data_IF_743748918320
#
_entry.id   IF_743748918320
#
_cell.length_a   1.000
_cell.length_b   1.000
_cell.length_c   1.000
_cell.angle_alpha   90.00
_cell.angle_beta   90.00
_cell.angle_gamma   90.00
#
_symmetry.space_group_name_H-M   'P 1'
#
loop_
_entity.id
_entity.type
_entity.pdbx_description
1 polymer ?
#
# COMPACT_ATOMS: atom_id res chain seq x y z
N UNK A 1 -7.75 -32.71 -59.89
CA UNK A 1 -8.11 -32.49 -59.06
C UNK A 1 -8.77 -31.21 -59.20
N UNK A 2 -10.22 -31.74 -58.67
CA UNK A 2 -11.28 -30.12 -58.54
C UNK A 2 -10.96 -29.70 -56.86
N UNK A 3 -10.79 -29.00 -56.85
CA UNK A 3 -11.09 -27.92 -55.20
C UNK A 3 -11.86 -27.55 -55.18
N UNK A 4 -12.71 -28.30 -54.32
CA UNK A 4 -14.30 -28.03 -54.15
C UNK A 4 -14.03 -26.88 -52.79
N UNK A 5 -14.07 -25.51 -53.31
CA UNK A 5 -14.04 -24.53 -52.08
C UNK A 5 -15.63 -24.34 -51.22
N UNK A 6 -15.29 -24.88 -50.63
CA UNK A 6 -16.83 -24.58 -49.49
C UNK A 6 -16.38 -23.38 -48.64
N UNK A 7 -18.03 -22.98 -49.44
CA UNK A 7 -18.21 -21.11 -48.55
C UNK A 7 -18.94 -21.58 -47.64
N UNK A 8 -18.70 -20.54 -46.15
CA UNK A 8 -19.53 -20.32 -45.03
C UNK A 8 -21.56 -19.62 -45.60
N UNK A 9 -21.91 -20.42 -45.38
CA UNK A 9 -23.60 -19.83 -45.37
C UNK A 9 -23.84 -18.64 -44.69
N UNK A 10 -24.94 -17.75 -44.80
CA UNK A 10 -25.17 -16.67 -44.32
C UNK A 10 -25.75 -17.09 -42.79
N UNK A 11 -26.40 -18.00 -42.98
CA UNK A 11 -27.16 -18.87 -41.27
C UNK A 11 -25.89 -18.80 -40.84
N UNK A 12 -24.48 -19.50 -41.13
CA UNK A 12 -23.13 -19.94 -39.66
C UNK A 12 -22.63 -18.89 -39.98
N UNK A 13 -22.98 -17.64 -40.56
CA UNK A 13 -22.17 -15.97 -40.52
C UNK A 13 -23.02 -15.84 -39.16
N UNK A 14 -24.33 -15.76 -39.10
CA UNK A 14 -25.72 -14.81 -38.09
C UNK A 14 -25.10 -15.65 -36.65
N UNK A 15 -25.35 -17.00 -36.86
CA UNK A 15 -24.75 -18.02 -35.58
C UNK A 15 -23.62 -17.67 -35.15
N UNK A 16 -22.31 -17.12 -35.59
CA UNK A 16 -21.03 -17.42 -34.95
C UNK A 16 -21.35 -15.94 -34.67
N UNK A 17 -22.04 -14.67 -35.22
CA UNK A 17 -21.87 -13.19 -34.64
C UNK A 17 -22.71 -13.31 -33.61
N UNK A 18 -23.03 -13.90 -33.64
CA UNK A 18 -24.89 -14.43 -32.73
C UNK A 18 -23.96 -14.94 -31.04
N UNK A 19 -22.91 -15.77 -31.39
CA UNK A 19 -22.65 -16.73 -30.20
C UNK A 19 -21.18 -15.43 -29.43
N UNK A 20 -20.62 -14.76 -31.06
CA UNK A 20 -19.55 -13.70 -30.28
C UNK A 20 -20.09 -12.68 -28.78
N UNK A 21 -21.63 -11.94 -29.51
CA UNK A 21 -22.06 -11.00 -28.63
C UNK A 21 -22.23 -11.43 -27.69
N UNK A 22 -23.08 -12.87 -27.51
CA UNK A 22 -23.02 -13.55 -26.35
C UNK A 22 -21.88 -13.38 -24.91
N UNK A 23 -20.66 -13.81 -25.90
CA UNK A 23 -19.45 -14.24 -25.35
C UNK A 23 -18.78 -12.58 -24.90
N UNK A 24 -18.84 -11.61 -25.85
CA UNK A 24 -18.82 -10.18 -25.48
C UNK A 24 -19.21 -9.45 -24.07
N UNK A 25 -20.70 -9.71 -24.12
CA UNK A 25 -21.29 -9.67 -23.36
C UNK A 25 -20.91 -10.06 -21.40
N UNK A 26 -20.12 -11.40 -21.88
CA UNK A 26 -20.47 -11.44 -20.11
C UNK A 26 -18.84 -11.93 -19.85
N UNK A 27 -17.72 -11.30 -20.77
CA UNK A 27 -16.34 -11.24 -20.45
C UNK A 27 -16.19 -9.83 -19.89
N UNK A 28 -16.78 -8.55 -20.03
CA UNK A 28 -16.77 -7.25 -19.63
C UNK A 28 -16.68 -7.60 -18.17
N UNK A 29 -17.82 -8.19 -17.63
CA UNK A 29 -18.15 -7.28 -16.00
C UNK A 29 -17.13 -8.54 -15.37
N UNK A 30 -16.50 -9.59 -15.75
CA UNK A 30 -15.25 -10.63 -15.00
C UNK A 30 -14.06 -9.57 -14.86
N UNK A 31 -13.71 -8.66 -15.74
CA UNK A 31 -12.40 -8.19 -14.83
C UNK A 31 -12.17 -7.03 -13.99
N UNK A 32 -13.69 -5.82 -13.97
CA UNK A 32 -13.96 -5.40 -12.77
C UNK A 32 -13.59 -5.63 -11.77
N UNK A 33 -13.86 -7.16 -11.55
CA UNK A 33 -14.09 -7.54 -10.45
C UNK A 33 -12.27 -7.95 -9.69
N UNK A 34 -11.62 -7.79 -10.63
CA UNK A 34 -10.48 -8.25 -10.13
C UNK A 34 -9.83 -7.25 -9.83
N UNK A 35 -9.82 -5.71 -10.23
CA UNK A 35 -9.39 -4.65 -9.59
C UNK A 35 -9.60 -4.44 -8.57
N UNK A 36 -11.37 -4.82 -7.95
CA UNK A 36 -11.17 -4.48 -6.91
C UNK A 36 -11.16 -4.94 -5.67
N UNK A 37 -10.85 -6.51 -6.05
CA UNK A 37 -9.79 -7.53 -4.86
C UNK A 37 -8.39 -7.00 -4.70
N UNK A 38 -7.69 -6.40 -6.05
CA UNK A 38 -6.89 -5.66 -5.85
C UNK A 38 -6.31 -4.36 -4.89
N UNK A 39 -7.43 -3.81 -5.10
CA UNK A 39 -7.66 -2.08 -4.10
C UNK A 39 -8.58 -2.80 -2.83
N UNK A 40 -8.93 -3.88 -2.22
CA UNK A 40 -9.00 -4.33 -1.02
C UNK A 40 -8.70 -5.12 -0.37
N UNK A 41 -7.27 -6.12 -1.23
CA UNK A 41 -5.74 -6.28 -0.74
C UNK A 41 -4.87 -5.40 -0.52
N UNK A 42 -4.45 -4.69 -0.99
CA UNK A 42 -3.50 -3.60 -0.92
C UNK A 42 -4.24 -2.97 0.11
N UNK A 43 -5.57 -2.19 0.36
CA UNK A 43 -5.74 -1.35 1.66
C UNK A 43 -5.70 -2.36 2.98
N UNK A 44 -5.85 -3.18 2.90
CA UNK A 44 -5.75 -4.51 3.62
C UNK A 44 -4.71 -4.88 4.35
N UNK A 45 -3.46 -4.90 3.71
CA UNK A 45 -1.98 -4.98 3.81
C UNK A 45 -1.54 -3.55 4.38
N UNK A 46 -1.85 -2.24 4.03
CA UNK A 46 -1.72 -0.99 4.68
C UNK A 46 -2.09 -1.32 6.18
N UNK A 47 -3.81 -1.52 5.80
CA UNK A 47 -4.11 -1.15 8.00
C UNK A 47 -3.35 -2.53 8.48
N UNK A 48 -2.99 -3.45 8.13
CA UNK A 48 -2.40 -4.74 8.95
C UNK A 48 -0.70 -4.12 8.96
N UNK A 49 -0.42 -3.32 8.03
CA UNK A 49 1.03 -2.65 8.37
C UNK A 49 0.95 -1.76 9.75
N UNK A 50 0.37 -0.65 9.78
CA UNK A 50 -0.27 0.56 10.24
C UNK A 50 -0.48 -0.35 11.53
N UNK A 51 -1.01 -1.37 11.91
CA UNK A 51 -1.44 -2.36 13.18
C UNK A 51 -0.18 -2.95 13.90
N UNK A 52 0.56 -3.33 12.95
CA UNK A 52 1.67 -4.18 13.53
C UNK A 52 3.16 -3.19 13.76
N UNK A 53 2.99 -1.66 13.19
CA UNK A 53 4.02 -1.17 13.54
C UNK A 53 3.48 -0.20 14.17
N UNK A 54 1.93 0.48 14.67
CA UNK A 54 1.66 0.60 16.21
C UNK A 54 2.16 -0.19 17.44
N UNK A 55 2.21 -1.64 16.91
CA UNK A 55 2.51 -2.69 18.11
C UNK A 55 3.75 -2.23 18.51
N UNK A 56 4.65 -2.63 17.61
CA UNK A 56 5.68 -2.54 17.49
C UNK A 56 6.62 -1.20 17.92
N UNK A 57 6.25 0.04 17.86
CA UNK A 57 6.75 1.07 18.25
C UNK A 57 6.09 1.35 19.60
N UNK A 58 4.99 0.78 20.13
CA UNK A 58 4.76 1.17 21.75
C UNK A 58 5.44 0.36 22.23
N UNK A 59 5.84 -1.22 21.97
CA UNK A 59 6.70 -2.18 22.84
C UNK A 59 8.11 -1.72 22.92
N UNK A 60 8.57 -1.17 21.75
CA UNK A 60 10.03 -0.93 21.67
C UNK A 60 10.78 0.24 21.39
N UNK A 61 11.83 0.34 20.89
CA UNK A 61 12.41 1.77 20.37
C UNK A 61 12.49 2.46 19.13
N UNK A 62 12.61 1.45 18.12
CA UNK A 62 11.62 1.68 16.90
C UNK A 62 10.52 0.41 16.18
N UNK A 63 9.52 1.13 15.54
CA UNK A 63 8.59 0.73 14.34
C UNK A 63 8.40 1.46 13.77
N UNK A 64 9.00 1.36 12.39
CA UNK A 64 9.14 2.13 11.14
C UNK A 64 7.98 1.30 10.41
N UNK A 65 7.16 2.02 9.59
CA UNK A 65 6.83 1.43 8.51
C UNK A 65 7.03 2.01 7.26
N UNK A 66 7.63 1.71 6.03
CA UNK A 66 7.86 2.61 4.94
C UNK A 66 6.95 1.92 3.50
N UNK A 67 5.79 2.70 3.25
CA UNK A 67 5.38 2.15 2.02
C UNK A 67 5.95 2.96 0.55
N UNK A 68 6.51 2.17 -0.03
CA UNK A 68 7.22 2.76 -1.41
C UNK A 68 6.46 2.42 -2.63
N UNK A 69 7.04 3.08 -3.50
CA UNK A 69 6.31 3.09 -5.03
C UNK A 69 7.16 2.74 -5.96
N UNK A 70 7.96 0.92 -6.34
CA UNK A 70 8.80 0.64 -7.42
C UNK A 70 8.04 0.56 -8.79
N UNK A 71 8.79 0.31 -9.98
CA UNK A 71 8.77 0.09 -10.95
C UNK A 71 7.11 -1.21 -11.01
N UNK A 72 7.75 -1.73 -10.60
CA UNK A 72 6.40 -2.92 -10.56
C UNK A 72 5.60 -3.48 -9.77
N UNK A 73 5.23 -2.10 -8.57
CA UNK A 73 4.64 -2.17 -7.67
C UNK A 73 4.56 -1.32 -6.52
N UNK A 74 4.12 -1.33 -5.42
CA UNK A 74 4.20 -0.94 -4.12
C UNK A 74 4.29 -2.00 -3.35
N UNK A 75 5.37 -1.63 -2.36
CA UNK A 75 6.18 -2.60 -1.40
C UNK A 75 5.61 -1.68 0.23
N UNK A 76 5.60 -2.81 0.98
CA UNK A 76 5.65 -2.37 2.44
C UNK A 76 7.03 -2.86 3.16
N UNK A 77 7.88 -2.22 3.58
CA UNK A 77 8.78 -2.73 4.66
C UNK A 77 8.98 -2.25 5.91
N UNK A 78 9.63 -2.74 6.91
CA UNK A 78 9.55 -2.96 8.21
C UNK A 78 10.98 -2.31 9.01
N UNK A 79 11.28 -1.55 9.49
CA UNK A 79 12.07 -1.12 10.40
C UNK A 79 12.11 -1.37 11.49
N UNK A 80 12.07 -2.59 12.36
CA UNK A 80 11.71 -3.04 13.82
C UNK A 80 12.78 -3.16 15.02
N UNK A 81 12.79 -2.36 16.20
CA UNK A 81 13.66 -3.25 17.19
C UNK A 81 13.08 -4.46 17.40
N UNK A 82 13.92 -5.55 17.16
CA UNK A 82 13.56 -6.97 18.07
C UNK A 82 13.88 -7.12 19.31
N UNK A 83 14.62 -6.13 19.83
CA UNK A 83 15.03 -5.82 21.43
C UNK A 83 16.65 -6.23 21.13
N UNK A 84 17.38 -6.69 22.33
CA UNK A 84 18.89 -6.81 22.96
C UNK A 84 19.02 -8.33 22.77
N UNK A 85 19.84 -8.09 21.55
CA UNK A 85 20.53 -9.93 21.22
C UNK A 85 22.03 -9.50 21.96
N UNK A 86 22.23 -9.77 23.66
CA UNK A 86 23.50 -9.39 24.12
C UNK A 86 23.19 -8.10 24.78
N UNK A 87 24.55 -7.34 24.29
CA UNK A 87 24.71 -6.00 24.53
C UNK A 87 24.36 -4.94 23.75
N UNK A 88 23.74 -5.26 22.60
CA UNK A 88 23.28 -4.37 21.35
C UNK A 88 21.91 -4.48 20.79
N UNK A 89 21.45 -3.63 20.26
CA UNK A 89 20.06 -3.79 19.85
C UNK A 89 19.97 -4.42 18.72
N UNK A 90 18.84 -5.01 18.48
CA UNK A 90 18.84 -5.85 17.02
C UNK A 90 17.66 -5.41 16.46
N UNK A 91 17.57 -4.04 15.70
CA UNK A 91 16.85 -3.70 14.54
C UNK A 91 17.15 -4.32 13.44
N UNK A 92 15.61 -4.95 12.96
CA UNK A 92 16.30 -5.91 11.67
C UNK A 92 15.49 -5.40 10.49
N UNK A 93 15.55 -5.13 9.20
CA UNK A 93 15.06 -4.53 8.34
C UNK A 93 14.02 -5.66 7.89
N UNK A 94 12.94 -5.81 7.74
CA UNK A 94 11.98 -7.23 7.55
C UNK A 94 12.33 -6.91 5.83
N UNK A 95 11.85 -8.05 5.03
CA UNK A 95 11.95 -8.34 3.82
C UNK A 95 11.21 -7.68 3.27
N UNK A 96 11.26 -6.55 2.37
CA UNK A 96 9.64 -6.16 1.87
C UNK A 96 8.57 -6.79 0.61
N UNK A 97 7.51 -6.52 1.39
CA UNK A 97 6.25 -7.62 0.82
C UNK A 97 5.99 -6.61 -0.30
N UNK A 98 5.25 -6.89 -1.32
CA UNK A 98 4.58 -6.61 -2.71
C UNK A 98 3.01 -6.43 -2.16
N UNK A 99 2.46 -5.05 -2.08
CA UNK A 99 0.94 -5.19 -1.81
C UNK A 99 -0.01 -5.35 -2.90
N UNK A 100 0.89 -4.32 -3.70
CA UNK A 100 -0.01 -3.96 -4.84
C UNK A 100 0.99 -4.01 -6.40
N UNK A 101 0.46 -4.07 -7.52
CA UNK A 101 1.07 -4.26 -8.54
C UNK A 101 1.29 -2.76 -9.07
N UNK A 102 1.81 -2.46 -10.12
CA UNK A 102 2.32 -1.25 -10.63
C UNK A 102 1.00 -0.20 -10.98
N UNK A 103 -0.44 -1.14 -11.73
CA UNK A 103 -1.51 -0.51 -11.87
C UNK A 103 -2.18 0.03 -11.44
N UNK A 104 -1.69 -0.43 -9.57
CA UNK A 104 -2.64 0.66 -8.59
C UNK A 104 -1.87 1.64 -8.39
N UNK A 105 -3.05 2.72 -7.71
CA UNK A 105 -2.61 3.93 -7.61
C UNK A 105 -2.78 3.72 -6.02
N UNK A 106 -1.94 4.24 -5.53
CA UNK A 106 -1.48 4.44 -4.05
C UNK A 106 -1.47 5.98 -3.97
N UNK A 107 -2.05 6.78 -3.26
CA UNK A 107 -1.71 8.62 -2.75
C UNK A 107 -1.93 8.48 -1.28
N UNK A 108 -1.16 9.58 -0.95
CA UNK A 108 -1.58 10.33 0.44
C UNK A 108 -1.97 11.53 0.71
N UNK A 109 -2.33 11.73 1.79
CA UNK A 109 -2.42 13.10 2.02
C UNK A 109 -2.38 13.76 3.25
N UNK A 110 -1.67 14.58 3.66
CA UNK A 110 -1.16 15.51 5.26
C UNK A 110 -2.02 16.13 5.47
N UNK A 111 -2.03 16.57 6.82
CA UNK A 111 -3.01 17.33 7.53
C UNK A 111 -2.73 18.66 6.93
N UNK A 112 -3.97 19.37 6.21
CA UNK A 112 -3.74 20.58 5.43
C UNK A 112 -3.64 20.57 4.24
N UNK A 113 -2.68 19.23 4.01
CA UNK A 113 -2.27 19.35 2.49
C UNK A 113 -3.28 18.85 0.96
N UNK A 114 -3.00 19.12 -0.15
CA UNK A 114 -3.52 18.64 -0.81
C UNK A 114 -3.09 16.41 -1.38
N UNK A 115 -4.08 16.21 -2.04
CA UNK A 115 -3.61 14.78 -2.38
C UNK A 115 -2.24 14.50 -3.15
N UNK A 116 -1.38 13.33 -2.47
CA UNK A 116 0.01 13.37 -3.38
C UNK A 116 0.13 11.74 -3.94
N UNK A 117 0.21 11.69 -5.48
CA UNK A 117 0.16 10.41 -5.38
C UNK A 117 1.94 9.69 -5.87
N UNK A 118 1.81 8.76 -4.70
CA UNK A 118 3.35 8.21 -5.15
C UNK A 118 3.93 7.47 -6.40
N UNK A 119 4.44 8.39 -6.67
CA UNK A 119 5.72 8.01 -8.09
C UNK A 119 6.72 6.70 -7.96
N UNK A 120 7.26 6.43 -8.76
CA UNK A 120 8.06 5.65 -8.74
C UNK A 120 9.23 6.23 -8.39
N UNK A 121 10.07 5.31 -7.08
CA UNK A 121 10.60 5.96 -6.41
C UNK A 121 10.10 6.66 -5.15
N UNK A 122 9.46 7.18 -5.21
CA UNK A 122 8.63 7.98 -3.57
C UNK A 122 8.46 6.90 -2.58
N UNK A 123 8.07 7.29 -1.35
CA UNK A 123 8.27 6.45 -0.13
C UNK A 123 7.11 7.58 1.06
N UNK A 124 6.30 6.87 1.68
CA UNK A 124 6.37 7.47 2.73
C UNK A 124 6.36 6.77 4.08
N UNK A 125 7.27 6.90 5.13
CA UNK A 125 7.69 6.68 6.63
C UNK A 125 6.74 6.87 6.93
N UNK A 126 6.07 5.69 8.16
CA UNK A 126 4.89 6.18 8.94
C UNK A 126 5.56 5.74 10.26
N UNK A 127 5.55 5.73 11.48
CA UNK A 127 5.49 5.29 13.05
C UNK A 127 4.68 6.25 14.14
N UNK A 128 5.05 6.03 14.91
CA UNK A 128 4.15 6.17 16.29
C UNK A 128 4.64 6.67 17.37
N UNK A 129 4.11 7.43 18.16
CA UNK A 129 4.82 8.26 19.38
C UNK A 129 4.50 6.71 20.40
N UNK A 130 5.52 6.10 20.94
CA UNK A 130 5.74 5.16 21.93
C UNK A 130 4.57 5.41 22.91
N UNK A 131 4.17 6.66 23.86
CA UNK A 131 4.08 6.78 24.70
C UNK A 131 2.32 7.38 24.98
N UNK A 132 2.07 7.60 23.71
CA UNK A 132 0.69 7.78 23.75
C UNK A 132 -0.02 6.76 22.28
N UNK A 133 0.76 6.16 21.80
CA UNK A 133 0.27 5.17 20.46
C UNK A 133 -0.24 6.34 19.42
N UNK A 134 0.02 7.47 19.60
CA UNK A 134 -0.23 8.65 18.33
C UNK A 134 0.32 8.61 17.07
N UNK A 135 -0.12 8.88 15.65
CA UNK A 135 0.89 8.98 15.07
C UNK A 135 1.83 9.77 14.93
N UNK A 136 2.93 10.01 14.52
CA UNK A 136 3.97 11.24 14.16
C UNK A 136 3.91 11.31 12.93
N UNK A 137 4.42 13.01 12.67
CA UNK A 137 4.47 13.02 11.42
C UNK A 137 5.30 12.59 10.34
N UNK A 138 5.16 12.56 9.18
CA UNK A 138 5.83 11.77 8.20
C UNK A 138 7.48 11.76 8.79
N UNK A 139 7.90 10.60 8.12
CA UNK A 139 9.97 10.49 9.00
C UNK A 139 10.64 11.02 7.25
N UNK A 140 11.29 11.78 7.35
CA UNK A 140 12.01 12.29 6.36
C UNK A 140 13.23 11.07 5.48
N UNK A 141 12.99 10.25 6.40
CA UNK A 141 14.10 9.05 6.32
C UNK A 141 14.09 7.69 7.02
N UNK A 142 14.01 6.48 6.74
CA UNK A 142 14.23 5.42 7.22
C UNK A 142 15.18 5.50 8.13
N UNK A 143 15.19 4.83 9.47
CA UNK A 143 16.66 4.63 9.78
C UNK A 143 17.26 3.11 9.94
N UNK A 144 18.36 3.41 9.52
CA UNK A 144 18.98 1.71 9.45
C UNK A 144 19.88 1.20 10.81
N UNK A 145 19.84 -0.13 10.77
CA UNK A 145 20.30 -0.90 11.96
C UNK A 145 21.53 0.40 11.94
N UNK A 146 22.57 0.22 11.53
CA UNK A 146 23.59 0.65 12.17
C UNK A 146 23.53 2.41 12.42
N UNK A 147 22.73 3.23 11.88
CA UNK A 147 22.54 4.29 12.41
C UNK A 147 21.78 4.51 13.77
N UNK A 148 20.67 3.44 14.42
CA UNK A 148 20.06 3.28 15.29
C UNK A 148 21.17 2.73 16.52
N UNK A 149 22.14 1.34 15.95
CA UNK A 149 22.58 1.26 17.02
C UNK A 149 23.46 2.33 17.59
N UNK A 150 24.15 3.01 16.43
CA UNK A 150 25.15 4.14 16.73
C UNK A 150 24.48 5.21 17.75
N UNK A 151 23.32 5.40 17.66
CA UNK A 151 22.40 6.44 18.30
C UNK A 151 22.46 5.59 19.90
N UNK A 152 22.35 4.43 19.56
CA UNK A 152 22.07 4.23 21.24
C UNK A 152 22.94 3.94 21.76
N UNK A 153 24.16 3.65 21.34
CA UNK A 153 25.83 3.23 21.55
C UNK A 153 26.19 4.32 22.68
N UNK A 154 25.58 5.51 22.11
CA UNK A 154 25.83 6.89 22.40
C UNK A 154 24.87 7.55 23.57
N UNK A 155 24.17 6.98 24.00
CA UNK A 155 22.90 6.68 24.91
C UNK A 155 22.25 7.69 24.54
N UNK A 156 21.68 8.05 23.76
CA UNK A 156 20.76 8.85 22.81
C UNK A 156 19.24 8.29 22.66
N UNK A 157 18.07 9.12 22.81
CA UNK A 157 16.98 8.44 21.94
C UNK A 157 17.55 8.57 20.57
N UNK A 158 16.00 7.86 19.66
CA UNK A 158 16.64 7.93 18.21
C UNK A 158 15.71 9.05 17.81
N UNK A 159 16.20 9.52 17.10
CA UNK A 159 15.86 11.01 17.27
C UNK A 159 14.48 11.34 15.66
N UNK A 160 13.21 10.44 15.75
CA UNK A 160 12.31 10.44 15.27
C UNK A 160 12.03 11.97 15.13
N UNK A 161 10.79 12.13 13.79
CA UNK A 161 10.82 13.64 13.44
C UNK A 161 9.73 13.86 14.56
N UNK A 162 9.22 14.66 15.11
CA UNK A 162 8.42 15.15 16.13
C UNK A 162 7.32 16.60 15.83
N UNK A 163 8.01 17.12 14.64
CA UNK A 163 7.35 18.46 14.00
C UNK A 163 7.24 18.38 12.43
N UNK A 164 5.67 18.58 12.10
CA UNK A 164 5.46 18.85 10.68
C UNK A 164 4.28 18.25 10.33
N UNK A 165 4.26 17.60 9.25
CA UNK A 165 2.69 17.13 8.91
C UNK A 165 2.79 15.69 8.99
N UNK A 166 1.64 15.36 9.62
CA UNK A 166 1.06 13.87 9.61
C UNK A 166 0.23 13.38 8.31
N UNK A 167 0.62 12.20 8.06
CA UNK A 167 -0.14 11.75 7.07
C UNK A 167 -1.71 11.64 7.54
N UNK A 168 -2.63 12.63 7.19
CA UNK A 168 -4.21 12.19 7.40
C UNK A 168 -4.88 10.92 6.40
N UNK A 169 -4.44 10.62 5.98
CA UNK A 169 -5.41 9.78 4.84
C UNK A 169 -4.56 9.30 3.57
N UNK A 170 -4.97 7.93 3.50
CA UNK A 170 -4.26 7.28 2.50
C UNK A 170 -5.23 6.26 1.67
N UNK A 171 -5.03 6.68 0.13
CA UNK A 171 -6.02 6.50 -0.44
C UNK A 171 -5.35 5.36 -1.98
N UNK A 172 -6.04 3.97 -2.32
CA UNK A 172 -6.16 2.98 -2.93
C UNK A 172 -7.17 2.89 -3.94
N UNK A 173 -6.88 2.80 -5.34
CA UNK A 173 -7.73 3.81 -6.31
C UNK A 173 -6.88 2.28 -7.23
N UNK A 174 -8.07 1.77 -8.15
CA UNK A 174 -7.78 0.42 -9.23
C UNK A 174 -8.99 0.61 -10.08
N UNK A 175 -8.81 1.01 -11.36
CA UNK A 175 -9.71 1.47 -12.17
C UNK A 175 -10.72 1.98 -11.67
N UNK A 176 -11.97 1.61 -11.37
CA UNK A 176 -13.23 2.84 -11.08
C UNK A 176 -14.12 2.14 -8.97
N UNK A 177 -12.82 1.44 -8.88
CA UNK A 177 -13.14 1.20 -7.08
C UNK A 177 -11.64 2.19 -6.75
N UNK A 178 -12.44 2.68 -5.29
CA UNK A 178 -11.22 2.76 -4.32
C UNK A 178 -11.44 2.51 -3.03
N UNK A 179 -10.46 2.76 -1.78
CA UNK A 179 -10.34 2.98 -0.84
C UNK A 179 -9.40 3.02 -0.04
N UNK A 180 -10.17 3.92 0.72
CA UNK A 180 -9.73 5.34 2.16
C UNK A 180 -9.61 4.97 3.10
N UNK A 181 -8.42 4.66 3.77
CA UNK A 181 -7.74 5.06 5.20
C UNK A 181 -7.78 5.96 5.39
N UNK A 182 -8.65 6.61 6.61
CA UNK A 182 -8.63 7.92 7.31
C UNK A 182 -7.87 7.54 8.78
N UNK A 183 -6.64 8.02 9.26
CA UNK A 183 -5.66 7.88 10.42
C UNK A 183 -6.12 9.15 10.88
N UNK A 184 -6.31 8.80 12.13
CA UNK A 184 -6.94 9.16 13.28
C UNK A 184 -5.48 9.37 14.10
N UNK A 185 -5.39 11.15 13.95
CA UNK A 185 -3.52 11.40 14.76
C UNK A 185 -3.66 10.83 16.32
N UNK A 186 -4.66 11.54 16.93
CA UNK A 186 -4.53 11.40 18.99
C UNK A 186 -4.51 9.67 19.05
N UNK A 187 -5.21 8.63 18.32
CA UNK A 187 -5.27 7.38 18.18
C UNK A 187 -4.01 6.54 18.25
N UNK A 188 -3.72 6.95 16.66
CA UNK A 188 -3.11 6.03 16.34
C UNK A 188 -3.80 4.96 15.12
N UNK A 189 -5.15 5.27 15.36
CA UNK A 189 -6.28 3.87 14.32
C UNK A 189 -6.31 4.59 13.35
N UNK A 190 -7.30 3.72 12.37
CA UNK A 190 -7.93 4.65 11.30
C UNK A 190 -9.47 3.87 11.28
N UNK A 191 -9.78 4.09 10.23
CA UNK A 191 -11.17 4.10 9.68
C UNK A 191 -11.17 3.49 8.42
N UNK A 192 -11.83 2.43 7.97
CA UNK A 192 -12.08 2.31 6.29
C UNK A 192 -12.90 2.38 5.49
N UNK A 193 -12.93 3.34 4.77
CA UNK A 193 -13.84 3.73 3.64
C UNK A 193 -13.67 2.95 2.43
N UNK A 194 -15.11 2.34 1.77
CA UNK A 194 -14.98 1.98 0.27
C UNK A 194 -15.47 2.87 -0.66
N UNK A 195 -15.48 3.24 -1.86
CA UNK A 195 -15.96 3.96 -3.03
C UNK A 195 -16.07 3.25 -4.19
N UNK A 196 -16.78 3.68 -5.25
CA UNK A 196 -16.52 3.38 -6.78
C UNK A 196 -16.82 5.38 -7.34
N UNK A 197 -15.94 5.18 -8.00
CA UNK A 197 -15.59 6.64 -8.98
C UNK A 197 -16.65 6.06 -10.55
N UNK A 198 -17.90 6.75 -10.54
CA UNK A 198 -18.81 7.03 -11.74
C UNK A 198 -17.63 7.48 -12.92
N UNK A 199 -17.20 6.79 -13.76
CA UNK A 199 -16.90 7.91 -14.92
C UNK A 199 -17.72 8.10 -15.95
#
# INVERSE_FOLDING_TARGET
MKSKNRGFTLVELIVVIAIMAILLGIAIPSLNSILGFRVNRAANSIAAALDKTRTEAMNRLVGEMKLEKREDGYYISYYLDRGKVGRKANVQQDQPEKIAPARTQISYTTEGGSEQVLGVGDSIVITYDRATGAFLPLQDKVWTQTEILTTLEAGKDIPLVRGGSWCSQITVKGGSRYKTLQLIKETGKYTMTSGWNFG
#
